data_IF_886847518315
#
_entry.id   IF_886847518315
#
_cell.length_a   1.000
_cell.length_b   1.000
_cell.length_c   1.000
_cell.angle_alpha   90.00
_cell.angle_beta   90.00
_cell.angle_gamma   90.00
#
_symmetry.space_group_name_H-M   'P 1'
#
loop_
_entity.id
_entity.type
_entity.pdbx_description
1 polymer ?
#
# COMPACT_ATOMS: atom_id res chain seq x y z
N UNK A 1 0.20 2.40 -18.96
CA UNK A 1 0.51 2.90 -18.10
C UNK A 1 -0.34 3.53 -17.52
N UNK A 2 -1.25 3.65 -16.52
CA UNK A 2 -2.23 4.79 -16.61
C UNK A 2 -1.65 5.89 -16.12
N UNK A 3 -2.43 7.03 -16.42
CA UNK A 3 -1.88 8.45 -15.96
C UNK A 3 -2.92 8.53 -14.68
N UNK A 4 -1.36 8.20 -13.53
CA UNK A 4 -1.80 8.61 -12.44
C UNK A 4 -1.46 10.42 -12.40
N UNK A 5 -2.57 11.05 -11.70
CA UNK A 5 -2.18 12.46 -11.62
C UNK A 5 -1.02 12.49 -10.62
N UNK A 6 0.47 13.13 -10.56
CA UNK A 6 1.62 13.04 -9.49
C UNK A 6 1.03 14.48 -8.33
N UNK A 7 0.41 15.08 -9.51
CA UNK A 7 0.53 16.27 -8.55
C UNK A 7 -0.91 16.77 -7.25
N UNK A 8 -1.80 15.68 -7.67
CA UNK A 8 -2.80 15.70 -6.65
C UNK A 8 -2.70 14.39 -5.83
N UNK A 9 -2.23 13.23 -6.29
CA UNK A 9 -1.81 11.61 -6.01
C UNK A 9 -1.16 11.64 -4.86
N UNK A 10 -1.40 10.99 -3.54
CA UNK A 10 -1.07 10.92 -2.38
C UNK A 10 -0.51 9.67 -1.96
N UNK A 11 0.54 9.52 -2.19
CA UNK A 11 1.81 8.13 -1.90
C UNK A 11 0.66 7.64 -0.06
N UNK A 12 -0.10 6.70 -0.35
CA UNK A 12 -0.74 6.44 1.15
C UNK A 12 0.69 5.45 1.31
N UNK A 13 0.78 4.23 0.32
CA UNK A 13 2.16 2.79 1.19
C UNK A 13 2.83 2.96 -0.59
N UNK A 14 4.10 2.14 0.07
CA UNK A 14 5.44 2.60 -1.19
C UNK A 14 6.04 0.76 -0.56
N UNK A 15 5.30 -0.32 -1.34
CA UNK A 15 6.18 -1.39 -1.16
C UNK A 15 7.72 -1.63 -1.68
N UNK A 16 7.73 -1.26 -2.92
CA UNK A 16 9.03 -0.87 -3.23
C UNK A 16 10.07 -0.91 -3.17
N UNK A 17 10.38 -0.57 -1.94
CA UNK A 17 11.07 0.30 -0.97
C UNK A 17 11.24 -0.51 0.27
N UNK A 18 10.51 -2.01 0.47
CA UNK A 18 10.69 -2.94 1.61
C UNK A 18 12.07 -3.46 1.46
N UNK A 19 12.64 -3.45 0.52
CA UNK A 19 14.62 -3.76 0.37
C UNK A 19 14.78 -2.71 0.90
N UNK A 20 16.01 -2.62 2.16
CA UNK A 20 17.22 -1.92 1.99
C UNK A 20 18.32 -1.33 0.78
N UNK A 21 17.78 -0.09 0.45
CA UNK A 21 18.36 0.27 -1.29
C UNK A 21 20.11 0.92 -0.25
N UNK A 22 20.65 1.26 -0.98
CA UNK A 22 22.22 1.57 -0.79
C UNK A 22 22.13 3.22 0.15
N UNK A 23 20.61 3.84 -0.31
CA UNK A 23 20.70 4.92 0.03
C UNK A 23 19.50 5.30 1.53
N UNK A 24 19.58 4.20 1.41
CA UNK A 24 18.44 4.02 3.31
C UNK A 24 18.89 4.57 4.22
N UNK A 25 18.93 5.57 5.27
CA UNK A 25 19.49 5.67 6.19
C UNK A 25 19.09 4.43 7.21
N UNK A 26 19.48 4.21 8.28
CA UNK A 26 18.94 2.99 9.51
C UNK A 26 17.38 3.07 10.10
N UNK A 27 17.31 4.06 10.20
CA UNK A 27 15.74 4.39 10.83
C UNK A 27 14.76 3.78 9.43
N UNK A 28 15.31 3.93 8.49
CA UNK A 28 14.49 4.18 6.91
C UNK A 28 14.62 2.67 7.27
N UNK A 29 15.23 2.12 7.05
CA UNK A 29 15.87 0.56 6.94
C UNK A 29 15.12 -0.26 8.03
N UNK A 30 14.76 0.03 9.36
CA UNK A 30 14.05 -0.30 10.43
C UNK A 30 12.18 -0.53 10.14
N UNK A 31 12.03 0.76 10.00
CA UNK A 31 10.87 1.35 9.76
C UNK A 31 10.30 -0.40 8.75
N UNK A 32 11.37 -0.13 7.22
CA UNK A 32 10.78 -1.01 6.22
C UNK A 32 10.69 -2.60 6.64
N UNK A 33 12.03 -2.97 7.84
CA UNK A 33 11.97 -4.52 8.40
C UNK A 33 10.93 -4.33 9.67
N UNK A 34 10.37 -3.84 10.09
CA UNK A 34 9.47 -3.79 11.07
C UNK A 34 7.75 -4.19 10.03
N UNK A 35 7.45 -3.23 8.79
CA UNK A 35 6.32 -3.23 8.08
C UNK A 35 6.28 -4.23 7.50
N UNK A 36 7.60 -5.44 6.64
CA UNK A 36 7.61 -6.53 6.44
C UNK A 36 7.44 -7.49 7.10
N UNK A 37 8.26 -7.47 8.53
CA UNK A 37 7.78 -8.59 9.32
C UNK A 37 6.38 -8.54 10.07
N UNK A 38 5.42 -7.23 10.02
CA UNK A 38 4.02 -7.50 10.78
C UNK A 38 3.27 -7.77 9.30
N UNK A 39 3.48 -7.54 7.90
CA UNK A 39 2.77 -7.88 6.95
C UNK A 39 2.79 -9.36 7.14
N UNK A 40 4.14 -9.72 6.78
CA UNK A 40 4.33 -11.22 6.61
C UNK A 40 3.58 -12.02 7.90
N UNK A 41 3.86 -11.67 9.30
CA UNK A 41 3.03 -12.46 10.43
C UNK A 41 1.18 -12.32 10.18
N UNK A 42 0.64 -11.42 9.67
CA UNK A 42 -0.64 -10.95 9.13
C UNK A 42 -0.61 -11.67 7.83
N UNK A 43 -0.33 -11.67 6.92
CA UNK A 43 -0.39 -12.63 5.54
C UNK A 43 -1.37 -11.45 4.64
N UNK A 44 -0.83 -10.40 5.04
CA UNK A 44 -1.25 -9.56 3.98
C UNK A 44 -1.00 -7.97 4.64
N UNK A 45 -1.40 -7.06 3.46
CA UNK A 45 -1.19 -5.54 3.39
C UNK A 45 -2.45 -4.77 3.78
N UNK A 46 -2.39 -3.76 5.12
CA UNK A 46 -3.54 -3.46 5.83
C UNK A 46 -3.83 -2.03 5.46
N UNK A 47 -5.16 -1.47 4.56
CA UNK A 47 -4.65 0.12 4.56
C UNK A 47 -6.35 0.29 5.22
N UNK A 48 -6.40 1.39 5.61
CA UNK A 48 -8.15 2.13 5.78
C UNK A 48 -8.52 3.61 5.27
N UNK A 49 -9.29 3.45 4.44
CA UNK A 49 -9.39 4.85 4.16
C UNK A 49 -11.02 5.36 3.88
N UNK A 50 -11.51 4.95 5.09
CA UNK A 50 -12.78 5.65 5.84
C UNK A 50 -13.19 7.31 5.68
N UNK A 51 -14.52 7.57 6.46
CA UNK A 51 -14.36 9.04 6.35
C UNK A 51 -13.98 9.47 7.54
N UNK A 52 -13.21 9.13 8.41
CA UNK A 52 -12.68 9.34 10.09
C UNK A 52 -10.76 9.09 9.90
N UNK A 53 -10.67 8.76 8.67
CA UNK A 53 -9.19 8.33 8.15
C UNK A 53 -8.46 9.52 7.90
N UNK A 54 -6.92 9.85 7.83
CA UNK A 54 -6.26 11.05 6.80
C UNK A 54 -6.42 11.04 5.46
N UNK A 55 -7.10 10.08 4.47
CA UNK A 55 -6.96 9.53 3.36
C UNK A 55 -8.31 8.76 3.06
N UNK A 56 -9.46 9.86 3.07
CA UNK A 56 -10.54 9.18 2.90
C UNK A 56 -11.17 9.25 1.20
N UNK A 57 -11.70 7.68 1.01
CA UNK A 57 -12.04 7.27 -0.39
C UNK A 57 -13.22 8.43 -0.52
N UNK A 58 -13.64 9.13 -1.24
CA UNK A 58 -14.21 10.20 -1.92
C UNK A 58 -15.02 9.69 -2.97
N UNK A 59 -16.44 8.93 -3.12
CA UNK A 59 -16.91 8.75 -4.61
C UNK A 59 -16.92 10.07 -5.53
N UNK A 60 -16.15 9.52 -6.94
CA UNK A 60 -16.38 10.57 -8.02
C UNK A 60 -15.06 11.66 -7.98
N UNK A 61 -14.25 11.69 -6.43
CA UNK A 61 -13.04 12.83 -6.62
C UNK A 61 -11.79 11.71 -6.69
N UNK A 62 -11.69 10.91 -5.60
CA UNK A 62 -10.29 9.88 -5.35
C UNK A 62 -10.37 8.78 -6.01
N UNK A 63 -9.50 7.77 -6.47
CA UNK A 63 -9.34 6.84 -6.57
C UNK A 63 -8.15 6.28 -5.97
N UNK A 64 -8.23 4.93 -5.16
CA UNK A 64 -7.91 4.45 -4.92
C UNK A 64 -6.71 3.41 -6.22
N UNK A 65 -5.30 3.44 -6.29
CA UNK A 65 -4.31 2.99 -7.23
C UNK A 65 -3.57 1.63 -6.44
N UNK A 66 -4.05 0.24 -6.52
CA UNK A 66 -3.52 -0.42 -5.39
C UNK A 66 -2.50 -1.03 -6.49
N UNK A 67 -1.10 -1.04 -6.73
CA UNK A 67 -0.12 -2.10 -7.26
C UNK A 67 -0.09 -3.40 -6.36
N UNK A 68 -0.51 -4.55 -6.51
CA UNK A 68 -0.11 -5.86 -6.17
C UNK A 68 1.12 -6.20 -6.27
N UNK A 69 2.54 -5.75 -7.00
CA UNK A 69 3.56 -6.43 -8.14
C UNK A 69 4.60 -5.77 -6.98
N UNK A 70 4.43 -6.21 -5.96
CA UNK A 70 6.10 -6.26 -5.76
C UNK A 70 6.99 -7.88 -5.99
N UNK A 71 7.90 -8.16 -6.39
CA UNK A 71 8.33 -8.68 -7.14
C UNK A 71 9.28 -9.62 -6.28
N UNK A 72 8.89 -10.93 -5.69
CA UNK A 72 9.67 -11.25 -4.53
C UNK A 72 11.33 -12.02 -5.80
N UNK A 73 12.29 -11.42 -5.11
CA UNK A 73 13.26 -12.79 -5.66
C UNK A 73 13.83 -13.28 -5.12
N UNK A 74 14.71 -14.34 -5.94
CA UNK A 74 15.54 -15.29 -5.29
C UNK A 74 16.46 -15.05 -4.38
N UNK A 75 16.25 -15.27 -2.85
CA UNK A 75 16.86 -14.96 -1.83
C UNK A 75 16.42 -14.20 -0.85
N UNK A 76 14.99 -13.58 -1.20
CA UNK A 76 14.12 -12.74 0.17
C UNK A 76 13.97 -13.67 0.80
N UNK A 77 13.77 -12.98 2.44
CA UNK A 77 13.47 -13.94 3.51
C UNK A 77 12.08 -13.96 3.74
N UNK A 78 11.42 -13.23 2.67
CA UNK A 78 9.89 -13.13 2.52
C UNK A 78 9.13 -12.84 1.34
N UNK A 79 8.33 -14.16 1.15
CA UNK A 79 7.74 -14.30 -0.60
C UNK A 79 6.59 -13.19 -0.58
N UNK A 80 7.33 -12.26 -1.58
CA UNK A 80 6.47 -11.00 -1.62
C UNK A 80 5.11 -10.75 -2.85
N UNK A 81 4.18 -11.54 -2.24
CA UNK A 81 3.21 -11.62 -2.92
C UNK A 81 2.03 -11.88 -2.06
N UNK A 82 1.62 -10.66 -0.72
CA UNK A 82 0.65 -10.89 -0.03
C UNK A 82 -0.41 -10.06 -0.46
N UNK A 83 -1.91 -10.55 -0.48
CA UNK A 83 -2.92 -9.93 -0.82
C UNK A 83 -2.64 -8.39 0.25
N UNK A 84 -3.60 -7.40 -0.40
CA UNK A 84 -4.07 -6.44 0.06
C UNK A 84 -5.03 -6.43 0.66
N UNK A 85 -5.79 -5.83 1.74
CA UNK A 85 -6.93 -5.36 2.60
C UNK A 85 -7.33 -4.35 2.88
N UNK A 86 -8.17 -4.04 2.00
CA UNK A 86 -8.67 -2.57 2.17
C UNK A 86 -9.74 -2.21 2.69
N UNK A 87 -9.78 -1.32 3.87
CA UNK A 87 -10.94 -1.09 4.78
C UNK A 87 -11.42 0.28 3.83
N UNK A 88 -12.26 0.38 3.31
CA UNK A 88 -13.30 1.57 2.58
C UNK A 88 -14.87 1.73 2.81
N UNK A 89 -15.44 2.78 2.73
CA UNK A 89 -16.43 3.15 3.31
C UNK A 89 -17.06 3.70 1.71
N UNK A 90 -17.24 2.84 0.94
CA UNK A 90 -18.49 3.11 -0.37
C UNK A 90 -20.17 2.92 -0.37
N UNK A 91 -20.42 3.96 -1.44
CA UNK A 91 -21.75 4.27 -1.10
C UNK A 91 -22.35 2.85 -1.65
N UNK A 92 -23.68 2.51 -1.24
CA UNK A 92 -24.16 0.91 -1.24
C UNK A 92 -24.09 1.83 -2.91
N UNK A 93 -24.18 0.15 -4.03
CA UNK A 93 -24.02 0.29 -4.99
C UNK A 93 -25.88 0.66 -5.38
N UNK A 94 -26.37 1.52 -5.92
CA UNK A 94 -27.61 1.86 -5.85
C UNK A 94 -27.71 1.54 -7.67
N UNK A 95 -28.85 1.03 -7.75
CA UNK A 95 -29.26 0.22 -8.95
C UNK A 95 -29.89 1.34 -9.61
N UNK A 96 -29.41 1.85 -10.92
CA UNK A 96 -29.86 2.80 -11.84
C UNK A 96 -30.33 1.64 -13.10
#
# INVERSE_FOLDING_TARGET
>A
MADVDDYHSVLVQHLDGLRRSGQDDEKVVEEKAEMARAAYNERCYRTSHCSDDDHPIVFGRKTLFINAAMKGSKGDEYPMHLPWIVDAELPVANAD
#
